data_IF_795803609246
#
_entry.id   IF_795803609246
#
_cell.length_a   1.000
_cell.length_b   1.000
_cell.length_c   1.000
_cell.angle_alpha   90.00
_cell.angle_beta   90.00
_cell.angle_gamma   90.00
#
_symmetry.space_group_name_H-M   'P 1'
#
loop_
_entity.id
_entity.type
_entity.pdbx_description
1 polymer ?
#
# COMPACT_ATOMS: atom_id res chain seq x y z
N UNK A 1 -18.52 1.61 -10.30
CA UNK A 1 -17.74 1.51 -9.18
C UNK A 1 -16.61 1.44 -10.03
N UNK A 2 -16.25 -0.01 -10.08
CA UNK A 2 -15.13 -0.65 -10.79
C UNK A 2 -15.07 -0.25 -12.14
N UNK A 3 -15.57 -0.59 -13.04
CA UNK A 3 -16.29 -0.18 -14.30
C UNK A 3 -15.85 1.37 -14.33
N UNK A 4 -16.24 2.21 -13.90
CA UNK A 4 -16.23 3.29 -13.69
C UNK A 4 -14.34 4.19 -13.21
N UNK A 5 -13.35 3.51 -12.47
CA UNK A 5 -12.70 3.07 -12.11
C UNK A 5 -11.52 2.73 -13.00
N UNK A 6 -12.06 2.50 -14.69
CA UNK A 6 -11.14 2.56 -15.29
C UNK A 6 -10.79 0.20 -15.55
N UNK A 7 -11.41 -0.45 -14.33
CA UNK A 7 -10.99 -2.01 -15.01
C UNK A 7 -12.35 -1.95 -15.29
N UNK A 8 -11.58 -2.89 -16.62
CA UNK A 8 -12.75 -3.86 -17.61
C UNK A 8 -13.34 -4.20 -17.15
N UNK A 9 -14.79 -4.46 -17.43
CA UNK A 9 -15.93 -4.89 -17.03
C UNK A 9 -16.27 -6.54 -17.55
N UNK A 10 -15.30 -6.83 -18.49
CA UNK A 10 -14.91 -8.52 -18.53
C UNK A 10 -14.22 -9.26 -17.82
N UNK A 11 -13.48 -8.21 -17.04
CA UNK A 11 -12.68 -8.79 -16.21
C UNK A 11 -13.16 -8.86 -14.25
N UNK A 12 -14.58 -8.46 -14.54
CA UNK A 12 -15.77 -8.59 -12.88
C UNK A 12 -16.72 -9.61 -12.70
N UNK A 13 -16.28 -10.44 -11.89
CA UNK A 13 -17.29 -10.88 -11.63
C UNK A 13 -17.95 -11.31 -10.23
N UNK A 14 -19.20 -10.88 -10.26
CA UNK A 14 -19.77 -10.92 -8.60
C UNK A 14 -21.01 -11.93 -8.37
N UNK A 15 -20.98 -12.73 -7.40
CA UNK A 15 -22.20 -13.24 -6.53
C UNK A 15 -22.05 -13.72 -5.46
N UNK A 16 -22.06 -14.17 -4.09
CA UNK A 16 -22.67 -14.80 -2.99
C UNK A 16 -23.62 -15.41 -2.80
N UNK A 17 -23.84 -17.28 -2.87
CA UNK A 17 -24.92 -17.56 -1.88
C UNK A 17 -24.40 -17.92 -0.42
N UNK A 18 -25.03 -18.53 0.49
CA UNK A 18 -24.58 -19.02 1.70
C UNK A 18 -24.87 -20.52 1.40
N UNK A 19 -23.84 -21.06 1.52
CA UNK A 19 -24.45 -22.24 2.47
C UNK A 19 -23.63 -23.02 3.62
N UNK A 20 -24.43 -23.99 4.62
CA UNK A 20 -23.76 -24.15 6.03
C UNK A 20 -22.79 -25.26 5.67
N UNK A 21 -21.81 -24.70 6.55
CA UNK A 21 -21.10 -26.07 7.09
C UNK A 21 -19.40 -25.65 6.72
N UNK A 22 -19.09 -24.99 5.97
CA UNK A 22 -17.42 -24.61 5.05
C UNK A 22 -17.40 -23.37 4.33
N UNK A 23 -16.91 -22.17 4.23
CA UNK A 23 -17.02 -21.63 3.59
C UNK A 23 -16.65 -21.44 1.81
N UNK A 24 -17.32 -22.13 1.10
CA UNK A 24 -16.99 -22.63 -0.66
C UNK A 24 -17.37 -21.32 -0.94
N UNK A 25 -16.48 -20.35 -1.48
CA UNK A 25 -16.92 -19.71 -2.37
C UNK A 25 -16.78 -19.92 -3.45
N UNK A 26 -17.94 -20.36 -4.77
CA UNK A 26 -17.82 -20.13 -5.76
C UNK A 26 -17.89 -19.04 -6.68
N UNK A 27 -16.90 -18.86 -7.43
CA UNK A 27 -17.25 -18.00 -8.61
C UNK A 27 -17.60 -18.29 -9.67
N UNK A 28 -18.63 -17.79 -9.96
CA UNK A 28 -18.97 -18.07 -11.37
C UNK A 28 -18.85 -17.17 -12.44
N UNK A 29 -17.75 -16.91 -13.49
CA UNK A 29 -17.58 -15.86 -14.52
C UNK A 29 -19.02 -16.06 -15.28
N UNK A 30 -19.36 -14.51 -15.28
CA UNK A 30 -20.70 -14.06 -16.21
C UNK A 30 -20.27 -12.99 -16.76
N UNK A 31 -19.81 -13.20 -18.04
CA UNK A 31 -19.89 -11.74 -18.54
C UNK A 31 -20.97 -10.40 -18.80
N UNK A 32 -20.63 -9.65 -17.78
CA UNK A 32 -21.92 -8.27 -17.86
C UNK A 32 -22.66 -8.02 -19.08
N UNK A 33 -22.28 -8.49 -20.29
CA UNK A 33 -23.09 -8.31 -21.11
C UNK A 33 -23.57 -9.40 -21.63
N UNK A 34 -23.70 -10.55 -20.67
CA UNK A 34 -24.53 -11.90 -20.65
C UNK A 34 -25.23 -12.64 -20.62
N UNK A 35 -25.72 -11.55 -19.39
CA UNK A 35 -26.88 -11.40 -18.82
C UNK A 35 -28.18 -10.80 -19.27
N UNK A 36 -28.15 -10.43 -20.44
CA UNK A 36 -29.50 -10.84 -21.89
C UNK A 36 -29.35 -11.81 -22.76
N UNK A 37 -28.32 -12.98 -22.37
CA UNK A 37 -29.23 -14.33 -22.94
C UNK A 37 -28.47 -14.78 -23.64
N UNK A 38 -26.92 -15.19 -23.34
CA UNK A 38 -25.80 -15.64 -23.53
C UNK A 38 -25.27 -16.60 -22.69
N UNK A 39 -25.21 -17.92 -22.47
CA UNK A 39 -24.72 -18.74 -21.54
C UNK A 39 -22.97 -18.15 -21.55
N UNK A 40 -22.21 -18.25 -20.64
CA UNK A 40 -21.20 -17.74 -20.36
C UNK A 40 -20.10 -18.67 -20.95
N UNK A 41 -19.12 -18.34 -21.41
CA UNK A 41 -17.77 -19.06 -21.65
C UNK A 41 -17.52 -20.12 -20.56
N UNK A 42 -16.84 -20.91 -20.35
CA UNK A 42 -16.35 -21.98 -19.48
C UNK A 42 -14.88 -21.19 -19.29
N UNK A 43 -14.08 -20.99 -18.14
CA UNK A 43 -12.99 -20.96 -18.08
C UNK A 43 -11.97 -21.90 -17.75
N UNK A 44 -10.19 -21.75 -18.76
CA UNK A 44 -9.84 -23.17 -18.52
C UNK A 44 -9.07 -22.95 -16.76
N UNK A 45 -8.26 -24.11 -16.37
CA UNK A 45 -8.24 -24.87 -15.30
C UNK A 45 -6.41 -24.21 -15.39
N UNK A 46 -5.80 -23.40 -14.33
CA UNK A 46 -4.07 -22.96 -14.20
C UNK A 46 -4.26 -21.65 -14.65
N UNK A 47 -5.86 -20.97 -14.90
CA UNK A 47 -5.44 -19.35 -14.94
C UNK A 47 -4.82 -18.91 -13.79
N UNK A 48 -3.82 -18.03 -13.94
CA UNK A 48 -3.68 -16.91 -12.18
C UNK A 48 -4.72 -15.98 -11.90
N UNK A 49 -5.00 -15.69 -10.88
CA UNK A 49 -6.05 -14.78 -10.38
C UNK A 49 -5.44 -14.29 -8.82
N UNK A 50 -6.37 -13.19 -8.77
CA UNK A 50 -5.79 -12.59 -7.77
C UNK A 50 -7.51 -12.57 -6.88
N UNK A 51 -7.23 -12.71 -5.74
CA UNK A 51 -8.63 -12.11 -4.83
C UNK A 51 -7.99 -10.93 -4.17
N UNK A 52 -8.96 -9.99 -4.13
CA UNK A 52 -8.72 -8.60 -3.27
C UNK A 52 -9.96 -8.30 -2.36
N UNK A 53 -9.54 -8.26 -1.34
CA UNK A 53 -10.74 -7.46 -0.21
C UNK A 53 -11.19 -6.11 -0.63
N UNK A 54 -12.28 -5.59 -1.08
CA UNK A 54 -12.20 -3.98 -1.17
C UNK A 54 -12.47 -3.54 0.44
N UNK A 55 -11.46 -2.67 0.40
CA UNK A 55 -11.60 -2.11 1.89
C UNK A 55 -12.80 -1.56 2.54
N UNK A 56 -13.93 -1.35 1.86
CA UNK A 56 -15.39 -0.50 2.14
C UNK A 56 -15.79 -1.70 3.49
N UNK A 57 -15.30 -1.39 4.27
CA UNK A 57 -16.18 -1.83 5.81
C UNK A 57 -15.85 -0.79 6.84
N UNK A 58 -14.51 -0.53 6.65
CA UNK A 58 -14.20 0.35 7.64
C UNK A 58 -14.33 1.68 7.52
N UNK A 59 -15.47 2.11 8.04
CA UNK A 59 -15.72 3.63 7.78
C UNK A 59 -14.65 4.64 8.33
N UNK A 60 -13.93 3.86 9.38
CA UNK A 60 -13.05 5.02 10.44
C UNK A 60 -11.77 4.74 9.31
N UNK A 61 -11.35 4.11 8.44
CA UNK A 61 -10.23 3.55 7.70
C UNK A 61 -10.17 4.94 6.27
N UNK A 62 -12.13 4.76 5.81
CA UNK A 62 -11.98 5.35 5.02
C UNK A 62 -11.93 6.93 5.21
N UNK A 63 -12.27 7.40 6.47
CA UNK A 63 -12.14 8.90 7.29
C UNK A 63 -10.76 8.79 7.49
N UNK A 64 -9.88 8.40 8.23
CA UNK A 64 -8.81 8.46 8.16
C UNK A 64 -8.00 8.71 7.06
N UNK A 65 -8.14 7.76 6.02
CA UNK A 65 -7.17 8.58 4.27
C UNK A 65 -7.51 9.45 4.17
N UNK A 66 -9.11 9.83 4.09
CA UNK A 66 -9.64 11.37 3.96
C UNK A 66 -9.08 12.34 4.15
N UNK A 67 -8.95 12.59 5.59
CA UNK A 67 -8.34 13.32 6.42
C UNK A 67 -6.75 13.60 6.38
N UNK A 68 -6.01 12.69 6.42
CA UNK A 68 -4.76 12.09 5.90
C UNK A 68 -4.51 12.81 4.59
N UNK A 69 -5.36 12.12 3.31
CA UNK A 69 -5.01 12.75 2.18
C UNK A 69 -4.92 14.68 1.79
N UNK A 70 -6.47 15.25 2.70
CA UNK A 70 -7.11 16.38 2.71
C UNK A 70 -5.14 17.32 3.11
N UNK A 71 -5.12 16.77 4.21
CA UNK A 71 -4.62 17.24 4.94
C UNK A 71 -2.65 17.79 4.80
N UNK A 72 -2.59 16.15 4.01
CA UNK A 72 -1.54 16.51 3.31
C UNK A 72 -1.61 16.90 1.49
N UNK A 73 -2.28 17.41 0.91
CA UNK A 73 -2.06 17.84 -0.35
C UNK A 73 -1.46 19.60 0.09
N UNK A 74 -2.10 20.04 1.24
CA UNK A 74 -0.79 21.21 1.55
C UNK A 74 0.48 20.91 2.48
N UNK A 75 0.43 19.87 3.62
CA UNK A 75 2.01 19.25 4.62
C UNK A 75 2.29 18.25 4.06
N UNK A 76 3.23 18.21 3.54
CA UNK A 76 4.41 17.62 3.54
C UNK A 76 5.86 17.79 3.99
N UNK A 77 6.22 16.68 4.91
CA UNK A 77 7.79 16.41 5.32
C UNK A 77 8.75 16.89 4.28
N UNK A 78 9.38 17.45 4.34
CA UNK A 78 10.36 17.99 2.96
C UNK A 78 12.05 17.58 4.05
N UNK A 79 12.77 16.61 3.30
CA UNK A 79 14.22 16.51 3.74
C UNK A 79 15.23 17.09 3.18
N UNK A 80 16.31 17.18 3.35
CA UNK A 80 17.73 18.05 2.89
C UNK A 80 18.10 16.89 1.35
N UNK A 81 18.19 17.35 0.45
CA UNK A 81 18.80 16.90 -0.68
C UNK A 81 19.75 15.85 -0.58
N UNK A 82 19.77 14.60 -0.74
CA UNK A 82 20.80 13.90 -0.12
C UNK A 82 21.89 14.25 -0.92
N UNK A 83 22.38 14.71 -2.23
CA UNK A 83 23.25 15.35 -3.04
C UNK A 83 23.69 17.03 -2.81
N UNK A 84 23.03 17.61 -1.91
CA UNK A 84 23.30 18.84 -1.76
C UNK A 84 24.32 19.39 -1.44
N UNK A 85 24.91 20.00 -2.24
CA UNK A 85 26.26 20.58 -1.22
C UNK A 85 26.12 21.13 -0.57
N UNK A 86 27.27 21.26 0.92
CA UNK A 86 27.29 21.63 2.23
C UNK A 86 26.35 20.95 3.52
N UNK A 87 25.96 19.89 3.20
CA UNK A 87 25.32 19.00 4.22
C UNK A 87 26.59 18.62 5.14
N UNK A 88 26.09 19.08 6.74
CA UNK A 88 27.24 18.45 7.29
C UNK A 88 27.73 17.11 8.16
N UNK A 89 26.85 16.42 7.64
CA UNK A 89 27.35 14.79 6.97
C UNK A 89 26.05 14.37 6.41
N UNK A 90 25.97 12.82 6.11
CA UNK A 90 25.04 12.00 5.37
C UNK A 90 23.58 11.76 6.09
N UNK A 91 23.97 12.19 7.36
CA UNK A 91 22.34 11.64 8.62
C UNK A 91 21.79 12.84 8.17
N UNK A 92 22.13 14.35 7.97
CA UNK A 92 21.64 15.37 7.94
C UNK A 92 20.23 14.97 6.28
N UNK A 93 20.49 14.20 5.42
CA UNK A 93 19.25 13.76 4.56
C UNK A 93 18.48 13.42 4.76
N UNK A 94 17.98 12.75 6.31
CA UNK A 94 17.18 12.01 6.29
C UNK A 94 16.56 12.99 8.28
N UNK A 95 17.12 13.53 8.04
CA UNK A 95 17.28 14.72 9.36
C UNK A 95 15.71 15.26 9.23
N UNK A 96 14.44 15.84 10.54
CA UNK A 96 13.64 16.20 10.41
C UNK A 96 13.74 17.60 10.68
N UNK A 97 14.99 17.83 11.25
CA UNK A 97 15.43 19.45 11.58
C UNK A 97 16.39 19.62 10.32
N UNK A 98 15.25 20.12 9.04
CA UNK A 98 15.62 20.78 7.94
C UNK A 98 17.05 21.84 7.93
N UNK A 99 17.67 21.90 7.54
CA UNK A 99 18.62 22.92 7.31
C UNK A 99 18.34 24.51 7.44
N UNK A 100 17.45 24.81 6.60
CA UNK A 100 16.25 25.71 6.76
C UNK A 100 15.01 25.57 7.92
N UNK A 101 15.42 26.78 8.85
CA UNK A 101 14.65 26.76 9.88
C UNK A 101 13.47 26.81 9.87
N UNK A 102 12.69 27.30 8.62
CA UNK A 102 11.13 27.52 8.51
C UNK A 102 10.30 26.08 7.68
N UNK A 103 11.37 25.29 7.12
CA UNK A 103 10.92 23.89 6.40
C UNK A 103 11.59 22.99 8.04
N UNK A 104 12.13 23.38 8.94
CA UNK A 104 12.09 22.10 9.67
C UNK A 104 10.76 22.69 10.72
N UNK A 105 10.44 23.94 11.06
CA UNK A 105 8.75 23.86 11.71
C UNK A 105 7.90 23.52 11.25
N UNK A 106 7.91 23.57 9.44
CA UNK A 106 6.82 23.11 8.82
C UNK A 106 6.70 21.23 9.14
N UNK A 107 7.93 21.20 8.97
CA UNK A 107 7.89 19.57 9.57
C UNK A 107 7.29 19.01 10.68
N UNK A 108 7.85 20.17 11.83
CA UNK A 108 7.04 19.80 13.11
C UNK A 108 5.99 19.44 13.13
N UNK A 109 5.07 21.37 12.26
CA UNK A 109 3.90 21.05 12.55
C UNK A 109 2.95 20.23 11.41
N UNK A 110 3.14 19.67 10.55
CA UNK A 110 3.16 18.96 9.68
C UNK A 110 2.99 16.79 10.66
N UNK A 111 4.03 16.83 11.22
CA UNK A 111 4.23 15.76 12.16
C UNK A 111 2.60 15.47 13.61
N UNK A 112 3.11 16.42 13.66
CA UNK A 112 1.98 16.47 14.79
C UNK A 112 0.17 16.60 13.91
N UNK A 113 0.23 17.45 13.07
CA UNK A 113 -0.93 17.02 12.12
C UNK A 113 -1.37 15.73 11.51
N UNK A 114 -0.40 14.73 11.36
CA UNK A 114 -0.68 13.34 11.13
C UNK A 114 -0.81 12.85 13.08
N UNK A 115 -0.10 12.91 13.49
CA UNK A 115 -0.15 12.53 14.77
C UNK A 115 -1.89 12.87 15.67
N UNK A 116 -2.20 14.04 15.48
CA UNK A 116 -3.52 14.29 16.24
C UNK A 116 -4.67 13.82 14.95
N UNK A 117 -4.70 13.73 13.89
CA UNK A 117 -5.53 12.83 12.74
C UNK A 117 -5.44 11.14 13.47
N UNK A 118 -4.18 10.45 13.12
CA UNK A 118 -4.36 9.01 13.68
C UNK A 118 -4.54 8.94 14.84
N UNK A 119 -4.45 9.61 15.94
CA UNK A 119 -5.27 9.59 17.31
C UNK A 119 -6.34 10.03 17.70
N UNK A 120 -7.15 10.17 16.96
CA UNK A 120 -8.49 10.55 16.69
C UNK A 120 -9.68 9.65 15.73
N UNK A 121 -8.43 8.53 15.01
CA UNK A 121 -8.89 7.02 15.26
C UNK A 121 -8.56 5.83 15.39
N UNK A 122 -7.21 6.17 16.38
CA UNK A 122 -6.60 4.86 17.72
C UNK A 122 -7.32 5.15 18.72
N UNK A 123 -8.17 5.72 18.93
CA UNK A 123 -8.70 5.93 20.39
C UNK A 123 -9.10 4.55 20.72
N UNK A 124 -9.39 3.60 20.55
CA UNK A 124 -10.01 2.12 20.95
C UNK A 124 -8.85 0.83 20.53
N UNK A 125 -8.64 0.16 21.62
CA UNK A 125 -7.77 -1.05 21.74
C UNK A 125 -7.86 -2.14 20.28
N UNK A 126 -9.34 -1.75 19.95
CA UNK A 126 -10.18 -2.65 18.96
C UNK A 126 -10.18 -2.27 17.58
N UNK A 127 -9.05 -0.78 17.24
CA UNK A 127 -9.16 -0.41 16.55
C UNK A 127 -8.36 -1.20 15.66
N UNK A 128 -8.22 -1.82 14.01
CA UNK A 128 -7.63 -2.42 13.07
C UNK A 128 -6.65 -1.40 12.64
N UNK A 129 -6.83 0.41 12.84
CA UNK A 129 -6.42 0.95 12.05
C UNK A 129 -5.02 0.84 12.36
N UNK A 130 -4.11 1.05 11.15
CA UNK A 130 -2.22 1.44 11.48
C UNK A 130 -2.03 2.42 10.49
N UNK A 131 -0.86 3.26 10.98
CA UNK A 131 -0.29 4.03 9.84
C UNK A 131 0.79 3.62 8.98
N UNK A 132 0.46 3.22 7.58
CA UNK A 132 2.09 3.24 6.99
C UNK A 132 2.78 4.54 6.63
N UNK A 133 4.09 4.90 7.22
CA UNK A 133 4.87 5.86 6.81
C UNK A 133 5.85 5.34 5.82
N UNK A 134 5.48 5.81 4.61
CA UNK A 134 6.09 5.28 2.80
C UNK A 134 6.58 5.91 2.48
N UNK A 135 7.95 5.61 2.66
CA UNK A 135 9.06 6.72 2.15
C UNK A 135 9.62 6.04 0.31
N UNK A 136 9.94 7.53 -0.55
CA UNK A 136 9.91 7.30 -1.69
C UNK A 136 11.28 8.09 -1.87
N UNK A 137 12.15 7.86 -2.75
CA UNK A 137 13.09 8.60 -2.90
C UNK A 137 13.37 8.33 -4.41
N UNK A 138 13.78 9.08 -5.73
CA UNK A 138 13.82 8.84 -7.12
C UNK A 138 14.80 8.82 -7.76
N UNK A 139 14.58 7.46 -8.56
CA UNK A 139 15.82 6.69 -9.45
C UNK A 139 16.40 7.69 -9.50
N UNK A 140 17.75 7.03 -9.89
CA UNK A 140 19.26 7.77 -9.91
C UNK A 140 20.06 7.04 -10.67
N UNK A 141 20.84 7.08 -11.95
CA UNK A 141 22.14 6.57 -12.21
C UNK A 141 23.49 6.51 -11.77
N UNK A 142 23.55 7.75 -10.50
CA UNK A 142 24.67 7.22 -9.60
C UNK A 142 24.01 7.96 -8.44
N UNK A 143 24.18 7.11 -7.34
CA UNK A 143 23.94 7.61 -5.71
C UNK A 143 24.62 8.70 -5.24
N UNK A 144 24.10 9.55 -4.43
CA UNK A 144 24.95 10.42 -3.69
C UNK A 144 26.16 9.94 -2.83
N UNK A 145 27.31 10.69 -3.21
CA UNK A 145 28.45 10.47 -2.57
C UNK A 145 28.62 10.46 -1.30
N UNK A 146 28.38 11.18 -0.44
CA UNK A 146 28.36 11.21 0.93
C UNK A 146 27.45 10.42 1.60
N UNK A 147 26.20 9.32 0.75
CA UNK A 147 25.06 8.54 1.31
C UNK A 147 26.24 7.14 0.86
N UNK A 148 26.65 7.14 -0.28
CA UNK A 148 27.55 6.07 -0.34
C UNK A 148 28.87 5.56 0.38
N UNK A 149 29.12 6.81 0.69
CA UNK A 149 30.70 6.67 1.73
C UNK A 149 30.06 6.33 2.68
N UNK A 150 28.64 6.95 3.50
CA UNK A 150 28.59 6.60 4.67
C UNK A 150 27.70 4.65 4.94
N UNK A 151 27.77 4.56 4.17
CA UNK A 151 27.17 2.96 3.97
C UNK A 151 28.54 1.86 3.56
N UNK A 152 29.44 2.82 3.15
CA UNK A 152 30.45 1.80 2.37
C UNK A 152 30.25 1.07 1.11
N UNK A 153 29.63 1.44 0.42
CA UNK A 153 28.78 1.31 -0.84
C UNK A 153 29.24 1.55 -1.97
N UNK A 154 29.33 0.99 -3.09
CA UNK A 154 30.02 1.64 -4.83
C UNK A 154 28.81 2.28 -4.70
N UNK A 155 29.23 3.74 -5.31
CA UNK A 155 27.75 4.87 -5.65
C UNK A 155 27.35 4.54 -7.01
N UNK A 156 27.74 3.44 -8.15
CA UNK A 156 27.37 3.31 -9.50
C UNK A 156 26.60 1.90 -9.84
N UNK A 157 27.56 0.71 -8.57
CA UNK A 157 26.84 -0.67 -8.42
C UNK A 157 26.13 -0.68 -7.63
N UNK A 158 25.85 0.07 -7.01
CA UNK A 158 25.12 -0.65 -5.70
C UNK A 158 24.09 0.82 -5.23
N UNK A 159 23.96 1.35 -6.64
CA UNK A 159 23.02 2.36 -5.97
C UNK A 159 21.39 2.29 -5.67
N UNK A 160 20.68 0.77 -6.14
CA UNK A 160 19.44 0.56 -5.96
C UNK A 160 19.34 0.50 -4.62
N UNK A 161 20.78 -0.18 -3.55
CA UNK A 161 20.29 0.14 -2.66
C UNK A 161 20.69 0.47 -1.49
N UNK A 162 21.62 1.71 -2.23
CA UNK A 162 22.06 2.80 -1.35
C UNK A 162 20.49 3.64 -1.17
N UNK A 163 19.49 3.71 -2.82
CA UNK A 163 18.77 4.54 -2.11
C UNK A 163 17.44 4.08 -1.60
N UNK A 164 17.37 2.75 -1.66
CA UNK A 164 16.49 2.24 -0.51
C UNK A 164 16.81 2.03 0.73
N UNK A 165 18.19 2.44 1.08
CA UNK A 165 18.35 2.58 2.48
C UNK A 165 17.84 4.30 3.07
N UNK A 166 18.29 4.79 1.78
CA UNK A 166 17.66 6.35 2.44
C UNK A 166 16.31 6.39 2.51
N UNK A 167 15.71 6.13 1.31
CA UNK A 167 13.77 6.29 1.78
C UNK A 167 13.77 4.96 2.57
N UNK A 168 13.96 4.40 3.48
CA UNK A 168 14.32 3.33 4.52
C UNK A 168 13.97 4.62 6.02
N UNK A 169 15.54 5.46 5.67
CA UNK A 169 15.97 6.46 6.85
C UNK A 169 15.21 6.79 7.09
N UNK A 170 14.42 7.79 6.06
CA UNK A 170 13.31 8.98 5.93
C UNK A 170 12.21 8.68 6.01
N UNK A 171 11.25 7.58 5.99
CA UNK A 171 10.60 6.71 6.33
C UNK A 171 10.23 6.69 7.75
N UNK A 172 11.83 5.69 8.51
CA UNK A 172 12.05 5.55 9.89
C UNK A 172 11.89 6.41 11.14
N UNK A 173 12.91 7.51 10.30
CA UNK A 173 12.81 9.26 10.68
C UNK A 173 11.29 9.91 11.39
N UNK A 174 10.63 10.00 10.23
CA UNK A 174 9.03 10.36 10.37
C UNK A 174 8.02 9.03 11.56
N UNK A 175 8.70 7.95 11.22
CA UNK A 175 7.63 7.24 12.60
C UNK A 175 8.11 6.70 13.67
N UNK A 176 9.70 7.18 14.14
CA UNK A 176 9.97 7.71 14.96
C UNK A 176 9.57 9.25 15.63
N UNK A 177 9.13 9.76 15.03
CA UNK A 177 9.01 11.25 15.64
C UNK A 177 7.38 10.97 15.73
N UNK A 178 6.65 9.76 15.31
CA UNK A 178 4.91 10.07 15.36
C UNK A 178 4.99 9.55 16.74
N UNK A 179 5.85 8.27 16.62
CA UNK A 179 6.25 7.10 18.01
C UNK A 179 6.31 8.39 19.25
N UNK A 180 7.57 8.92 19.27
CA UNK A 180 7.63 10.21 19.88
C UNK A 180 6.20 11.30 20.41
N UNK A 181 5.49 11.31 19.48
CA UNK A 181 3.87 11.94 19.35
C UNK A 181 3.18 11.34 20.06
N UNK A 182 3.23 9.66 20.29
CA UNK A 182 2.65 9.17 20.99
C UNK A 182 1.60 8.36 20.53
N UNK A 183 2.07 7.88 19.05
CA UNK A 183 1.53 6.74 18.20
C UNK A 183 2.36 5.54 19.09
N UNK A 184 1.13 4.60 19.20
CA UNK A 184 2.17 3.25 19.67
C UNK A 184 2.93 2.57 18.42
N UNK A 185 3.82 2.29 18.48
CA UNK A 185 4.93 1.80 18.12
C UNK A 185 4.32 0.50 17.04
N UNK A 186 3.42 -0.26 18.01
CA UNK A 186 2.81 -1.99 17.14
C UNK A 186 1.86 -0.92 15.84
N UNK A 187 1.36 0.29 16.16
CA UNK A 187 0.81 0.87 15.14
C UNK A 187 1.17 1.76 13.85
N UNK A 188 2.43 1.71 13.69
CA UNK A 188 3.31 2.40 12.72
C UNK A 188 4.11 1.34 11.98
N UNK A 189 3.81 0.88 10.48
CA UNK A 189 4.52 0.84 9.85
C UNK A 189 5.29 1.46 8.69
N UNK A 190 6.83 1.09 8.80
CA UNK A 190 7.74 1.47 7.45
C UNK A 190 7.44 0.89 6.64
N UNK A 191 7.30 1.34 5.28
CA UNK A 191 7.90 0.86 3.74
C UNK A 191 8.39 1.54 2.73
N UNK A 192 8.82 1.37 1.86
CA UNK A 192 10.21 1.93 1.35
C UNK A 192 10.26 1.82 0.02
N UNK A 193 10.37 2.73 -1.27
CA UNK A 193 10.86 2.31 -2.42
C UNK A 193 12.34 3.75 -3.06
N UNK A 194 13.60 2.94 -3.03
CA UNK A 194 14.96 3.80 -3.77
C UNK A 194 14.64 4.70 -4.79
N UNK A 195 13.42 3.69 -5.67
CA UNK A 195 13.48 4.05 -7.30
C UNK A 195 12.51 4.49 -7.96
N UNK A 196 11.36 5.28 -6.92
CA UNK A 196 10.48 5.88 -6.85
C UNK A 196 10.30 7.20 -8.02
N UNK A 197 9.24 6.92 -8.68
CA UNK A 197 8.91 8.19 -9.45
C UNK A 197 9.57 10.12 -8.81
N UNK A 198 9.37 9.73 -7.14
CA UNK A 198 9.20 11.19 -6.42
C UNK A 198 10.11 11.22 -5.33
N UNK A 199 10.71 12.23 -4.93
CA UNK A 199 11.45 11.80 -3.51
C UNK A 199 10.68 12.55 -2.55
N UNK A 200 10.02 11.56 -1.73
CA UNK A 200 8.96 12.25 -0.80
C UNK A 200 8.76 11.37 0.23
N UNK A 201 7.89 11.30 1.65
CA UNK A 201 7.02 10.58 2.39
C UNK A 201 6.02 10.44 2.49
N UNK A 202 4.96 9.78 2.46
CA UNK A 202 3.56 9.52 2.56
C UNK A 202 3.35 9.23 3.77
N UNK A 203 1.96 8.99 4.17
CA UNK A 203 1.39 8.91 5.34
C UNK A 203 0.04 8.15 5.15
N UNK A 204 -0.10 7.21 5.33
CA UNK A 204 -1.30 6.16 4.51
C UNK A 204 -1.54 5.20 5.34
N UNK A 205 -3.38 5.70 6.24
CA UNK A 205 -3.99 4.61 6.97
C UNK A 205 -4.09 3.49 6.56
N UNK A 206 -4.14 2.47 7.17
CA UNK A 206 -3.93 0.82 6.64
C UNK A 206 -5.21 0.37 7.84
N UNK A 207 -5.56 -0.93 7.26
CA UNK A 207 -6.22 -1.81 8.40
C UNK A 207 -5.17 -3.37 8.55
N UNK A 208 -4.65 -3.48 9.74
CA UNK A 208 -4.50 -4.51 9.83
C UNK A 208 -4.90 -6.04 9.62
N UNK A 209 -6.26 -5.79 8.92
CA UNK A 209 -6.95 -6.73 8.73
C UNK A 209 -6.22 -7.36 7.48
N UNK A 210 -4.96 -6.39 7.05
CA UNK A 210 -4.79 -6.25 5.40
C UNK A 210 -3.26 -6.06 5.33
N UNK A 211 -2.10 -6.78 4.82
CA UNK A 211 -1.17 -6.46 4.84
C UNK A 211 -0.70 -5.41 4.03
N UNK A 212 0.69 -5.03 4.21
CA UNK A 212 1.28 -4.05 3.16
C UNK A 212 0.58 -3.92 1.90
N UNK A 213 0.03 -2.84 1.16
CA UNK A 213 0.23 -2.41 -0.15
C UNK A 213 1.19 -2.84 -0.89
N UNK A 214 1.75 -3.22 -1.92
CA UNK A 214 2.43 -3.92 -2.55
C UNK A 214 2.67 -2.96 -3.59
N UNK A 215 3.82 -2.58 -4.39
CA UNK A 215 3.74 -1.44 -4.97
C UNK A 215 3.19 -1.61 -6.31
N UNK A 216 2.02 -0.93 -6.89
CA UNK A 216 1.17 -1.16 -8.21
C UNK A 216 -0.27 -1.65 -7.37
N UNK A 217 -0.46 -1.83 -6.46
CA UNK A 217 -1.78 -1.86 -5.82
C UNK A 217 -2.58 -0.85 -5.85
N UNK A 218 -3.90 -1.27 -6.14
CA UNK A 218 -4.94 -0.42 -5.61
C UNK A 218 -5.49 -0.08 -4.57
N UNK A 219 -5.25 1.30 -4.30
CA UNK A 219 -5.52 1.77 -2.86
C UNK A 219 -6.59 1.24 -2.18
N UNK A 220 -7.58 1.16 -2.78
CA UNK A 220 -9.12 0.90 -2.61
C UNK A 220 -9.60 -0.84 -2.09
N UNK A 221 -8.13 -1.43 -2.68
CA UNK A 221 -8.44 -3.09 -2.99
C UNK A 221 -7.22 -3.53 -2.52
N UNK A 222 -7.11 -4.47 -1.29
CA UNK A 222 -6.22 -5.09 -0.81
C UNK A 222 -5.86 -6.30 -1.56
N UNK A 223 -4.94 -6.79 -1.87
CA UNK A 223 -4.44 -8.36 -2.23
C UNK A 223 -4.72 -9.21 -1.00
N UNK A 224 -5.93 -10.31 -0.86
CA UNK A 224 -5.84 -11.19 0.11
C UNK A 224 -4.94 -12.48 -0.45
N UNK A 225 -4.99 -12.65 -1.75
CA UNK A 225 -4.82 -14.10 -1.96
C UNK A 225 -4.41 -13.89 -4.06
N UNK A 226 -3.06 -14.55 -3.74
CA UNK A 226 -2.86 -14.77 -5.43
C UNK A 226 -2.62 -15.85 -5.61
N UNK A 227 -3.66 -17.17 -6.66
CA UNK A 227 -3.31 -18.58 -7.25
C UNK A 227 -3.36 -19.00 -8.27
N UNK A 228 -3.53 -20.17 -8.67
CA UNK A 228 -4.02 -21.10 -10.05
C UNK A 228 -5.29 -21.48 -9.75
N UNK A 229 -6.69 -21.51 -10.95
CA UNK A 229 -7.46 -22.28 -10.71
C UNK A 229 -7.33 -23.51 -10.65
N UNK A 230 -7.92 -24.14 -9.90
CA UNK A 230 -7.86 -25.61 -10.07
C UNK A 230 -8.29 -26.65 -10.95
N UNK A 231 -10.00 -26.20 -11.42
CA UNK A 231 -10.45 -26.76 -12.35
C UNK A 231 -11.03 -25.54 -13.32
N UNK A 232 -11.42 -25.99 -14.55
CA UNK A 232 -12.04 -25.36 -15.65
C UNK A 232 -13.48 -25.49 -15.55
N UNK A 233 -13.85 -24.47 -16.13
CA UNK A 233 -15.80 -25.05 -16.62
C UNK A 233 -16.71 -23.45 -16.09
N UNK A 234 -17.97 -23.53 -15.70
CA UNK A 234 -18.88 -22.92 -15.67
C UNK A 234 -18.32 -22.17 -14.00
N UNK A 235 -18.20 -23.21 -13.11
CA UNK A 235 -17.47 -22.95 -11.82
C UNK A 235 -16.18 -23.26 -11.41
N UNK A 236 -15.49 -22.26 -11.38
CA UNK A 236 -13.85 -22.18 -11.35
C UNK A 236 -13.33 -22.40 -10.03
N UNK A 237 -13.45 -23.64 -9.10
CA UNK A 237 -12.45 -23.98 -7.88
C UNK A 237 -11.55 -22.70 -7.79
N UNK A 238 -11.45 -21.78 -6.92
CA UNK A 238 -10.78 -21.08 -6.44
C UNK A 238 -9.86 -21.68 -4.81
N UNK A 239 -8.75 -22.33 -4.94
CA UNK A 239 -8.89 -22.64 -3.74
C UNK A 239 -7.74 -21.72 -3.01
N UNK A 240 -8.58 -21.80 -1.59
CA UNK A 240 -7.63 -20.86 -0.60
C UNK A 240 -6.78 -21.27 0.46
N UNK A 241 -5.45 -21.13 1.08
CA UNK A 241 -4.95 -21.67 1.59
C UNK A 241 -5.76 -21.72 3.35
N UNK A 242 -5.60 -22.83 3.85
CA UNK A 242 -6.43 -23.22 4.93
C UNK A 242 -6.18 -22.41 6.23
N UNK A 243 -5.52 -20.91 5.72
CA UNK A 243 -5.01 -20.09 6.72
C UNK A 243 -5.37 -18.57 6.24
N UNK A 244 -6.30 -19.06 4.81
CA UNK A 244 -6.74 -17.84 4.53
C UNK A 244 -8.38 -17.55 4.49
N UNK A 245 -8.45 -16.63 6.14
CA UNK A 245 -9.71 -16.09 6.62
C UNK A 245 -10.41 -15.03 5.38
N UNK A 246 -11.55 -15.48 4.94
CA UNK A 246 -12.76 -14.65 4.45
C UNK A 246 -13.77 -13.90 5.25
N UNK A 247 -14.05 -12.73 5.25
CA UNK A 247 -14.88 -12.28 6.24
C UNK A 247 -16.60 -12.45 5.87
N UNK A 248 -17.29 -12.53 6.54
CA UNK A 248 -18.99 -12.69 5.91
C UNK A 248 -19.23 -11.53 5.87
N UNK A 249 -19.92 -11.06 5.13
CA UNK A 249 -20.52 -9.97 4.33
C UNK A 249 -20.04 -8.96 3.83
N UNK A 250 -18.32 -9.48 3.29
CA UNK A 250 -17.60 -8.54 2.90
C UNK A 250 -17.47 -8.37 1.46
N UNK A 251 -17.13 -7.46 0.68
CA UNK A 251 -16.90 -7.16 -0.46
C UNK A 251 -15.83 -7.68 -0.91
N UNK A 252 -15.41 -9.04 -2.03
CA UNK A 252 -14.31 -9.70 -2.19
C UNK A 252 -14.38 -9.23 -4.10
N UNK A 253 -13.03 -8.83 -4.76
CA UNK A 253 -12.77 -8.79 -6.04
C UNK A 253 -12.03 -10.09 -6.70
N UNK A 254 -12.65 -10.75 -7.84
CA UNK A 254 -11.70 -11.87 -8.45
C UNK A 254 -11.51 -11.18 -9.54
N UNK A 255 -10.12 -11.27 -9.70
CA UNK A 255 -9.35 -10.66 -11.06
C UNK A 255 -8.62 -11.64 -11.89
N UNK A 256 -8.95 -12.17 -12.92
CA UNK A 256 -7.89 -12.74 -13.58
C UNK A 256 -6.93 -12.26 -14.17
N UNK A 257 -5.71 -12.55 -13.70
CA UNK A 257 -4.40 -12.25 -14.29
C UNK A 257 -3.94 -12.51 -16.21
N UNK A 258 -3.62 -11.79 -16.93
CA UNK A 258 -3.04 -12.62 -18.28
C UNK A 258 -1.86 -13.31 -17.73
N UNK A 259 -1.34 -14.52 -18.33
CA UNK A 259 -0.69 -15.23 -18.89
C UNK A 259 0.52 -14.86 -18.93
N UNK A 260 0.57 -13.37 -19.41
CA UNK A 260 1.89 -12.25 -19.86
C UNK A 260 2.30 -11.42 -18.85
N UNK A 261 1.64 -11.02 -17.89
CA UNK A 261 1.94 -10.09 -16.64
C UNK A 261 2.86 -10.56 -15.85
N UNK A 262 4.19 -10.24 -15.94
CA UNK A 262 4.90 -10.71 -14.76
C UNK A 262 4.06 -10.63 -13.92
N UNK A 263 4.54 -11.63 -12.62
CA UNK A 263 4.00 -11.92 -11.33
C UNK A 263 4.60 -10.92 -10.71
#
# INVERSE_FOLDING_TARGET
ALIEAGVDASRVFLKAEREVGDMKVDFFPCDLKAAQGTPCASLPAGLPFRLMHRRTGDRWLNEATRALRDFSASHAVEFNGAGQLGLPNAAQAWNLNHLNSAVAAANQATLDGIASIMKSYLITESSLLTLEVYGEVAAAQIAPAQIADYYGMHRQTQVNDILDRLAKARANACAAALVKRGLPESKVLVTYCGHGMKSQVRFIARSDRYGPTLPGEHAEFALVYEGLTNSGGADVVCPLPENAALFVDEKYLFQLVPPCAPL
#
